data_IF_776286797181
#
_entry.id   IF_776286797181
#
_cell.length_a   1.000
_cell.length_b   1.000
_cell.length_c   1.000
_cell.angle_alpha   90.00
_cell.angle_beta   90.00
_cell.angle_gamma   90.00
#
_symmetry.space_group_name_H-M   'P 1'
#
loop_
_entity.id
_entity.type
_entity.pdbx_description
1 polymer ?
#
# COMPACT_ATOMS: atom_id res chain seq x y z
N UNK A 1 10.68 -3.47 6.64
CA UNK A 1 9.42 -4.41 6.82
C UNK A 1 9.41 -5.97 8.30
N UNK A 2 9.75 -6.91 7.61
CA UNK A 2 10.11 -8.25 8.45
C UNK A 2 10.33 -7.83 9.90
N UNK A 3 11.40 -7.25 10.47
CA UNK A 3 11.44 -6.92 11.73
C UNK A 3 10.46 -5.88 12.44
N UNK A 4 9.96 -4.93 11.63
CA UNK A 4 8.49 -3.46 11.78
C UNK A 4 7.76 -4.06 12.18
N UNK A 5 7.15 -5.49 11.41
CA UNK A 5 6.31 -6.32 11.70
C UNK A 5 6.45 -7.14 13.07
N UNK A 6 7.78 -7.75 12.99
CA UNK A 6 8.12 -8.50 14.31
C UNK A 6 7.80 -7.61 15.44
N UNK A 7 8.45 -6.57 15.65
CA UNK A 7 8.23 -5.62 16.64
C UNK A 7 6.89 -5.10 17.03
N UNK A 8 6.12 -4.58 16.28
CA UNK A 8 4.71 -4.95 16.68
C UNK A 8 3.30 -5.31 16.77
N UNK A 9 4.12 -7.34 16.73
CA UNK A 9 3.41 -8.14 16.90
C UNK A 9 2.27 -8.07 15.94
N UNK A 10 2.66 -8.54 14.51
CA UNK A 10 2.21 -8.88 13.17
C UNK A 10 2.18 -9.84 12.72
N UNK A 11 1.41 -10.83 12.89
CA UNK A 11 1.74 -12.10 12.00
C UNK A 11 1.10 -11.82 10.46
N UNK A 12 2.40 -11.98 10.06
CA UNK A 12 2.72 -11.55 8.28
C UNK A 12 3.14 -13.42 7.19
N UNK A 13 2.53 -13.48 6.53
CA UNK A 13 3.02 -14.16 5.04
C UNK A 13 4.00 -13.59 4.27
N UNK A 14 5.10 -14.28 3.81
CA UNK A 14 5.80 -13.54 3.27
C UNK A 14 6.48 -14.66 1.65
N UNK A 15 5.93 -14.02 0.63
CA UNK A 15 6.14 -14.41 -0.86
C UNK A 15 7.04 -14.19 -1.61
N UNK A 16 7.94 -15.15 -1.83
CA UNK A 16 9.37 -14.55 -2.36
C UNK A 16 9.70 -15.41 -3.52
N UNK A 17 9.35 -14.51 -4.97
CA UNK A 17 9.56 -15.53 -6.48
C UNK A 17 11.03 -15.02 -6.72
N UNK A 18 11.14 -16.11 -7.80
CA UNK A 18 12.36 -15.76 -8.60
C UNK A 18 12.05 -14.73 -10.19
N UNK A 19 10.83 -14.90 -10.51
CA UNK A 19 10.43 -13.66 -10.99
C UNK A 19 10.17 -12.27 -10.61
N UNK A 20 10.18 -11.00 -11.20
CA UNK A 20 9.74 -9.81 -10.79
C UNK A 20 8.33 -9.55 -10.36
N UNK A 21 7.52 -8.88 -9.27
CA UNK A 21 6.23 -9.05 -9.48
C UNK A 21 6.01 -6.99 -9.77
N UNK A 22 5.71 -6.93 -10.95
CA UNK A 22 5.56 -5.88 -11.63
C UNK A 22 4.33 -5.23 -11.49
N UNK A 23 2.62 -6.05 -11.30
CA UNK A 23 1.82 -5.25 -11.90
C UNK A 23 0.77 -6.49 -10.70
N UNK A 24 -0.32 -5.83 -10.68
CA UNK A 24 -1.52 -6.81 -9.79
C UNK A 24 -1.93 -7.96 -10.69
N UNK A 25 -1.79 -8.05 -11.87
CA UNK A 25 -1.95 -9.48 -12.92
C UNK A 25 -0.37 -10.62 -12.37
N UNK A 26 0.63 -9.74 -12.36
CA UNK A 26 1.83 -10.52 -12.23
C UNK A 26 1.79 -11.33 -10.61
N UNK A 27 1.27 -10.73 -9.99
CA UNK A 27 0.71 -11.05 -8.22
C UNK A 27 0.03 -12.33 -8.19
N UNK A 28 -1.47 -11.69 -8.86
CA UNK A 28 -2.42 -12.79 -8.91
C UNK A 28 -1.88 -13.78 -9.95
N UNK A 29 -1.42 -13.59 -10.86
CA UNK A 29 -0.75 -15.57 -11.73
C UNK A 29 0.14 -15.87 -10.60
N UNK A 30 1.04 -14.85 -10.50
CA UNK A 30 2.19 -15.81 -9.07
C UNK A 30 1.25 -16.71 -8.38
N UNK A 31 0.63 -16.20 -7.45
CA UNK A 31 -0.55 -16.85 -6.28
C UNK A 31 -1.67 -17.44 -6.00
N UNK A 32 -2.19 -17.09 -7.98
CA UNK A 32 -3.10 -17.78 -8.17
C UNK A 32 -4.60 -17.31 -7.71
N UNK A 33 -4.49 -15.75 -7.04
CA UNK A 33 -5.59 -15.27 -6.03
C UNK A 33 -6.16 -14.30 -7.38
N UNK A 34 -7.19 -14.31 -6.74
CA UNK A 34 -8.37 -12.73 -7.51
C UNK A 34 -7.60 -11.35 -7.37
N UNK A 35 -7.23 -10.88 -8.67
CA UNK A 35 -6.78 -9.19 -8.09
C UNK A 35 -7.48 -8.63 -7.20
N UNK A 36 -8.77 -8.94 -6.86
CA UNK A 36 -9.13 -7.61 -5.76
C UNK A 36 -8.67 -8.00 -4.16
N UNK A 37 -7.86 -9.32 -3.97
CA UNK A 37 -7.31 -9.39 -2.75
C UNK A 37 -5.69 -8.66 -3.35
N UNK A 38 -5.39 -8.35 -4.61
CA UNK A 38 -4.15 -7.38 -4.31
C UNK A 38 -4.47 -6.15 -4.40
N UNK A 39 -3.28 -5.43 -3.63
CA UNK A 39 -3.66 -4.31 -2.65
C UNK A 39 -2.76 -3.21 -3.22
N UNK A 40 -2.54 -2.31 -4.05
CA UNK A 40 -1.50 -1.07 -4.50
C UNK A 40 -1.13 -0.13 -3.25
N UNK A 41 0.08 0.27 -2.75
CA UNK A 41 -0.02 1.26 -1.96
C UNK A 41 0.97 2.06 -3.05
N UNK A 42 0.29 3.41 -2.79
CA UNK A 42 0.53 4.54 -3.91
C UNK A 42 0.96 5.70 -3.04
N UNK A 43 1.82 6.66 -3.61
CA UNK A 43 1.97 7.93 -2.86
C UNK A 43 1.67 8.94 -3.54
N UNK A 44 1.17 9.94 -2.72
CA UNK A 44 0.54 11.21 -3.28
C UNK A 44 1.75 12.43 -2.45
N UNK A 45 1.75 13.36 -3.20
CA UNK A 45 1.58 14.77 -2.09
C UNK A 45 0.67 15.94 -2.57
N UNK A 46 0.67 16.72 -1.68
CA UNK A 46 0.06 17.99 -1.79
C UNK A 46 0.70 18.95 -2.54
N UNK A 47 0.43 19.91 -2.38
CA UNK A 47 0.87 21.33 -2.82
C UNK A 47 2.33 21.84 -1.97
N UNK A 48 2.41 21.30 -0.76
CA UNK A 48 3.19 21.68 0.36
C UNK A 48 4.81 20.37 0.20
N UNK A 49 4.79 20.06 -0.53
CA UNK A 49 5.28 18.37 -0.70
C UNK A 49 5.03 17.53 0.64
N UNK A 50 4.03 17.73 1.34
CA UNK A 50 3.32 16.65 2.28
C UNK A 50 3.46 15.30 1.70
N UNK A 51 3.52 14.26 1.52
CA UNK A 51 3.07 12.84 1.13
C UNK A 51 2.20 12.27 2.36
N UNK A 52 1.49 11.60 1.41
CA UNK A 52 0.67 10.86 1.97
C UNK A 52 0.32 9.16 1.04
N UNK A 53 0.41 8.13 1.51
CA UNK A 53 0.03 6.92 1.34
C UNK A 53 -1.01 6.77 1.03
N UNK A 54 -2.17 6.37 -0.14
CA UNK A 54 -2.78 6.07 -0.78
C UNK A 54 -3.05 4.17 -0.70
N UNK A 55 -3.62 3.44 0.19
CA UNK A 55 -4.00 2.02 -0.22
C UNK A 55 -5.42 1.61 -0.57
N UNK A 56 -5.29 0.77 -1.89
CA UNK A 56 -6.76 0.44 -2.69
C UNK A 56 -6.40 -0.62 -3.19
N UNK A 57 -7.68 -1.73 -3.47
CA UNK A 57 -7.48 -2.45 -3.82
C UNK A 57 -7.06 -2.89 -5.35
N UNK A 58 -6.59 -3.76 -6.09
CA UNK A 58 -5.80 -3.79 -7.48
C UNK A 58 -6.39 -3.44 -8.57
N UNK A 59 -7.75 -4.22 -8.25
CA UNK A 59 -8.88 -3.64 -9.34
C UNK A 59 -9.27 -2.35 -9.15
N UNK A 60 -8.87 -1.49 -8.82
CA UNK A 60 -9.45 -0.13 -8.52
C UNK A 60 -8.35 1.44 -8.92
N UNK A 61 -8.62 2.30 -8.69
CA UNK A 61 -7.83 3.65 -9.00
C UNK A 61 -8.14 4.50 -7.98
N UNK A 62 -6.97 4.89 -7.30
CA UNK A 62 -7.27 6.22 -6.29
C UNK A 62 -8.15 7.14 -6.93
N UNK A 63 -9.26 7.97 -6.71
CA UNK A 63 -10.30 8.99 -6.65
C UNK A 63 -9.62 9.92 -5.81
N UNK A 64 -8.40 11.09 -6.92
CA UNK A 64 -7.52 12.26 -6.15
C UNK A 64 -8.66 13.27 -5.91
N UNK A 65 -9.69 12.98 -6.14
CA UNK A 65 -10.64 14.56 -5.32
C UNK A 65 -11.16 14.11 -3.91
N UNK A 66 -11.48 12.71 -3.57
CA UNK A 66 -11.76 11.64 -2.42
C UNK A 66 -10.17 11.76 -1.68
N UNK A 67 -9.75 11.71 -2.27
CA UNK A 67 -8.00 11.62 -1.61
C UNK A 67 -8.17 12.78 -0.37
N UNK A 68 -7.99 14.04 -1.71
CA UNK A 68 -7.54 15.19 -1.30
C UNK A 68 -8.64 15.57 -0.16
N UNK A 69 -9.51 15.50 -0.35
CA UNK A 69 -11.04 15.95 0.96
C UNK A 69 -10.54 14.94 2.15
N UNK A 70 -10.16 14.15 2.23
CA UNK A 70 -9.71 13.16 3.52
C UNK A 70 -8.43 13.33 3.96
N UNK A 71 -7.22 13.86 2.79
CA UNK A 71 -6.22 14.49 3.08
C UNK A 71 -5.98 15.77 3.75
N UNK A 72 -7.19 16.83 3.51
CA UNK A 72 -7.27 18.31 3.60
C UNK A 72 -6.67 18.69 2.68
N UNK A 73 -6.08 18.65 2.23
CA UNK A 73 -4.99 19.32 0.71
C UNK A 73 -5.16 18.96 -0.64
N UNK A 74 -5.67 19.17 -2.00
CA UNK A 74 -5.23 19.10 -3.02
C UNK A 74 -3.79 17.97 -2.97
N UNK A 75 -4.31 16.71 -3.61
CA UNK A 75 -3.27 16.25 -3.83
C UNK A 75 -2.76 15.60 -5.09
N UNK A 76 -1.45 15.24 -5.50
CA UNK A 76 -0.79 14.75 -7.10
C UNK A 76 -0.04 13.36 -6.72
N UNK A 77 -0.44 12.38 -7.79
CA UNK A 77 0.50 11.41 -7.51
C UNK A 77 2.00 12.02 -7.21
N UNK A 78 2.93 11.04 -6.62
CA UNK A 78 4.34 11.58 -6.56
C UNK A 78 4.94 11.04 -7.68
N UNK A 79 6.12 11.41 -7.85
CA UNK A 79 6.93 11.04 -8.94
C UNK A 79 7.57 10.33 -8.69
N UNK A 80 8.23 9.33 -9.24
CA UNK A 80 9.50 8.62 -8.46
C UNK A 80 10.13 8.66 -7.94
N UNK A 81 11.25 10.32 -7.97
CA UNK A 81 11.97 10.73 -7.25
C UNK A 81 11.30 10.90 -5.77
N UNK A 82 10.17 11.32 -5.88
CA UNK A 82 9.32 11.68 -4.69
C UNK A 82 9.10 10.40 -3.62
N UNK A 83 8.62 9.58 -4.52
CA UNK A 83 8.40 8.05 -3.98
C UNK A 83 9.37 7.68 -3.25
N UNK A 84 10.88 7.48 -4.08
CA UNK A 84 11.73 7.21 -3.17
C UNK A 84 12.38 8.32 -1.71
N UNK A 85 12.21 9.41 -2.15
CA UNK A 85 12.47 10.43 -0.88
C UNK A 85 11.98 10.24 -0.31
N UNK A 86 10.63 10.10 -0.10
CA UNK A 86 9.76 9.60 1.00
C UNK A 86 9.11 8.61 1.86
N UNK A 87 10.00 7.66 0.96
CA UNK A 87 9.25 6.00 1.44
C UNK A 87 10.58 5.37 1.97
N UNK A 88 11.24 5.85 0.97
CA UNK A 88 12.87 5.22 0.84
C UNK A 88 12.44 3.81 0.07
N UNK A 89 11.63 3.41 -0.90
CA UNK A 89 11.22 2.14 -1.84
C UNK A 89 10.85 3.04 -2.97
N UNK A 90 11.78 2.10 -3.92
CA UNK A 90 10.89 2.33 -5.44
C UNK A 90 9.83 2.52 -5.63
N UNK A 91 8.87 2.84 -7.00
CA UNK A 91 8.00 2.43 -7.41
C UNK A 91 7.69 1.09 -8.06
N UNK A 92 6.48 0.86 -7.54
CA UNK A 92 6.00 -0.76 -7.57
C UNK A 92 7.14 -2.01 -6.33
N UNK A 93 7.68 -0.94 -5.59
CA UNK A 93 8.08 -1.79 -4.22
C UNK A 93 7.63 -1.37 -2.79
N UNK A 94 6.93 -0.05 -2.68
CA UNK A 94 6.28 0.61 -1.77
C UNK A 94 5.52 -0.73 -1.01
N UNK A 95 6.08 -1.24 0.45
CA UNK A 95 5.18 -1.77 1.16
C UNK A 95 3.54 -1.15 1.74
N UNK A 96 2.60 -1.91 2.16
CA UNK A 96 1.42 -0.90 3.44
C UNK A 96 1.83 -0.31 4.60
N UNK A 97 3.03 -0.44 4.99
CA UNK A 97 3.78 -0.25 6.27
C UNK A 97 5.54 0.22 6.35
N UNK A 98 5.80 0.41 7.03
CA UNK A 98 7.44 0.31 7.12
C UNK A 98 7.92 1.55 7.06
N UNK A 99 7.39 2.34 6.18
CA UNK A 99 7.54 3.79 5.26
C UNK A 99 7.41 5.36 6.28
N UNK A 100 6.63 5.03 7.68
CA UNK A 100 6.04 6.05 8.51
C UNK A 100 5.60 7.15 7.56
N UNK A 101 5.00 6.94 6.64
CA UNK A 101 3.52 8.08 5.67
C UNK A 101 2.92 8.14 6.88
N UNK A 102 2.17 9.11 6.79
CA UNK A 102 0.34 9.17 6.70
C UNK A 102 -0.54 8.57 5.49
N UNK A 103 -1.49 7.81 6.24
CA UNK A 103 -1.97 6.31 5.57
C UNK A 103 -3.07 6.63 5.93
N UNK A 104 -3.70 6.57 4.49
CA UNK A 104 -5.32 6.31 4.35
C UNK A 104 -5.58 5.19 3.54
N UNK A 105 -6.51 4.32 3.80
CA UNK A 105 -6.88 2.63 3.65
C UNK A 105 -8.32 3.37 2.71
N UNK A 106 -8.74 2.75 1.94
CA UNK A 106 -10.36 2.33 1.36
C UNK A 106 -10.57 1.63 2.24
N UNK A 107 -11.39 1.93 2.75
CA UNK A 107 -12.60 0.87 3.47
C UNK A 107 -13.16 -0.40 2.77
N UNK A 108 -13.26 -0.86 1.21
CA UNK A 108 -13.79 -1.98 0.98
C UNK A 108 -12.56 -3.06 0.75
N UNK A 109 -11.07 -3.03 1.79
CA UNK A 109 -10.19 -3.92 1.64
C UNK A 109 -10.26 -4.22 3.02
N UNK A 110 -11.63 -3.48 3.88
CA UNK A 110 -11.09 -3.93 5.23
C UNK A 110 -12.47 -5.40 5.40
N UNK A 111 -13.08 -5.30 4.75
CA UNK A 111 -14.06 -6.49 4.15
C UNK A 111 -13.35 -8.24 4.13
N UNK A 112 -11.81 -7.93 3.89
CA UNK A 112 -11.19 -9.12 3.44
C UNK A 112 -10.68 -9.28 4.96
N UNK A 113 -10.48 -10.77 5.40
CA UNK A 113 -9.88 -11.23 6.10
C UNK A 113 -8.20 -11.42 6.34
N UNK A 114 -7.48 -11.26 5.01
CA UNK A 114 -6.13 -11.10 4.49
C UNK A 114 -6.18 -10.34 3.09
N UNK A 115 -4.99 -9.39 3.12
CA UNK A 115 -4.78 -9.32 1.89
C UNK A 115 -3.00 -9.23 1.59
N UNK A 116 -3.20 -8.72 0.30
CA UNK A 116 -1.58 -9.06 -0.67
C UNK A 116 -1.03 -7.97 -1.08
N UNK A 117 0.30 -7.39 -0.57
CA UNK A 117 0.87 -6.27 -0.94
C UNK A 117 2.31 -6.26 -1.18
N UNK A 118 2.78 -4.91 -1.82
CA UNK A 118 3.88 -4.92 -1.60
C UNK A 118 4.96 -5.50 -0.96
N UNK A 119 5.96 -6.33 -1.01
CA UNK A 119 7.32 -6.61 0.25
C UNK A 119 8.30 -5.54 0.35
N UNK A 120 7.95 -5.03 -0.13
CA UNK A 120 9.64 -4.00 -0.02
C UNK A 120 10.58 -3.94 -0.96
N UNK A 121 9.95 -5.04 -2.02
CA UNK A 121 10.96 -5.39 -3.19
C UNK A 121 10.30 -5.75 -4.29
N UNK A 122 10.56 -5.34 -5.64
CA UNK A 122 9.84 -6.31 -6.26
C UNK A 122 9.65 -7.75 -6.75
N UNK A 123 10.67 -8.24 -5.34
CA UNK A 123 10.33 -9.58 -5.93
C UNK A 123 9.82 -10.78 -4.68
N UNK A 124 9.04 -9.72 -3.58
CA UNK A 124 8.49 -10.15 -2.53
C UNK A 124 6.99 -9.58 -2.45
N UNK A 125 6.21 -10.47 -2.06
CA UNK A 125 4.55 -9.99 -1.90
C UNK A 125 4.78 -10.56 -0.24
N UNK A 126 3.55 -9.26 0.57
CA UNK A 126 3.32 -10.17 1.86
C UNK A 126 1.92 -9.93 2.18
N UNK A 127 1.40 -10.68 2.94
CA UNK A 127 -0.07 -10.85 3.46
C UNK A 127 -0.21 -10.88 4.61
N UNK A 128 -1.53 -9.82 4.89
CA UNK A 128 -1.45 -9.40 6.34
C UNK A 128 -2.49 -9.05 6.31
N UNK A 129 -3.66 -9.08 7.78
CA UNK A 129 -5.18 -8.44 7.78
C UNK A 129 -4.97 -7.12 7.61
N UNK A 130 -5.51 -6.61 6.79
CA UNK A 130 -5.74 -5.09 6.83
C UNK A 130 -5.88 -4.00 8.11
N UNK A 131 -6.56 -4.66 8.79
CA UNK A 131 -7.21 -4.42 10.33
C UNK A 131 -5.53 -3.96 11.19
N UNK A 132 -4.80 -4.52 10.83
CA UNK A 132 -3.36 -4.78 11.74
C UNK A 132 -2.90 -3.70 10.51
N UNK A 133 -2.56 -3.51 9.26
CA UNK A 133 -1.79 -2.37 8.73
C UNK A 133 -2.71 -0.94 9.19
N UNK A 134 -3.82 -0.62 9.62
CA UNK A 134 -4.70 0.36 9.71
C UNK A 134 -4.19 0.71 11.74
N UNK A 135 -3.90 -0.56 12.11
CA UNK A 135 -3.91 -0.04 13.86
C UNK A 135 -2.50 0.24 13.82
N UNK A 136 -1.29 -0.19 13.20
CA UNK A 136 0.13 0.27 13.04
C UNK A 136 0.93 1.20 12.71
N UNK A 137 0.04 2.21 11.25
CA UNK A 137 -0.08 2.99 10.99
C UNK A 137 -1.34 4.48 11.33
N UNK A 138 -1.74 3.91 12.23
CA UNK A 138 -3.05 4.94 12.89
C UNK A 138 -3.59 5.79 11.05
N UNK A 139 -4.12 4.67 10.41
CA UNK A 139 -4.49 5.25 9.30
C UNK A 139 -5.80 5.69 9.42
N UNK A 140 -5.90 6.41 8.55
CA UNK A 140 -7.37 7.25 8.38
C UNK A 140 -8.27 6.43 7.39
N UNK A 141 -9.19 5.85 7.59
CA UNK A 141 -10.40 4.82 6.91
C UNK A 141 -10.99 5.89 6.06
N UNK A 142 -11.56 5.88 4.95
CA UNK A 142 -12.35 6.41 4.01
C UNK A 142 -12.43 5.85 2.68
N UNK A 143 -13.57 5.88 2.05
CA UNK A 143 -13.89 5.38 1.08
C UNK A 143 -12.83 6.27 -0.49
N UNK A 144 -11.72 6.13 -1.21
CA UNK A 144 -10.63 6.81 -1.80
C UNK A 144 -10.70 6.07 -2.84
N UNK A 145 -11.65 5.17 -3.60
CA UNK A 145 -11.45 4.33 -4.59
C UNK A 145 -12.78 4.70 -5.74
#
# INVERSE_FOLDING_TARGET
MKNFLDEADIEADFYEFSEPTLSVEDASRQLGVNPEKIIKSLVFKDEDDSPVLAIVAGDKRVDEDKLSKVHGSRVKMAKARDVEEFSGYKIGEVPPVSHGLKTIIDTEIMDFDSIIAGGGSTHTLVELDPRDIARITDAKLAKIS
#
